data_IF_312324724116
#
_entry.id   IF_312324724116
#
_cell.length_a   1.000
_cell.length_b   1.000
_cell.length_c   1.000
_cell.angle_alpha   90.00
_cell.angle_beta   90.00
_cell.angle_gamma   90.00
#
_symmetry.space_group_name_H-M   'P 1'
#
loop_
_entity.id
_entity.type
_entity.pdbx_description
1 polymer ?
#
# COMPACT_ATOMS: atom_id res chain seq x y z
N UNK A 1 -15.59 17.27 10.13
CA UNK A 1 -14.48 16.60 9.79
C UNK A 1 -13.46 17.53 8.73
N UNK A 2 -12.06 17.38 9.52
CA UNK A 2 -10.95 18.58 9.41
C UNK A 2 -10.19 17.63 7.52
N UNK A 3 -10.21 18.46 6.96
CA UNK A 3 -9.62 18.59 5.95
C UNK A 3 -8.88 17.98 5.58
N UNK A 4 -8.28 16.87 4.77
CA UNK A 4 -7.05 16.70 4.10
C UNK A 4 -6.00 17.66 3.84
N UNK A 5 -4.70 17.60 4.02
CA UNK A 5 -3.64 18.27 3.91
C UNK A 5 -3.60 18.52 2.16
N UNK A 6 -3.48 20.44 1.75
CA UNK A 6 -3.66 20.26 0.51
C UNK A 6 -5.00 21.24 0.08
N UNK A 7 -6.21 21.10 1.12
CA UNK A 7 -7.44 21.35 0.70
C UNK A 7 -7.67 22.49 1.64
N UNK A 8 -8.55 23.49 1.24
CA UNK A 8 -9.12 24.18 2.12
C UNK A 8 -10.66 24.31 1.79
N UNK A 9 -11.58 25.11 2.81
CA UNK A 9 -13.13 25.39 2.05
C UNK A 9 -13.15 26.20 1.20
N UNK A 10 -14.43 26.22 0.25
CA UNK A 10 -14.45 27.33 -0.44
C UNK A 10 -14.24 28.70 -0.17
N UNK A 11 -13.97 29.30 -0.96
CA UNK A 11 -13.02 30.58 -0.90
C UNK A 11 -13.35 31.88 -2.16
N UNK A 12 -13.79 32.85 -1.57
CA UNK A 12 -13.82 33.71 -2.18
C UNK A 12 -12.61 35.05 -2.63
N UNK A 13 -11.89 34.12 -2.33
CA UNK A 13 -10.14 34.62 -2.32
C UNK A 13 -9.58 33.92 -3.11
N UNK A 14 -10.12 32.38 -3.90
CA UNK A 14 -9.00 31.48 -4.28
C UNK A 14 -9.27 31.73 -6.11
N UNK A 15 -8.04 31.38 -6.44
CA UNK A 15 -7.27 31.51 -7.61
C UNK A 15 -7.99 30.99 -8.56
N UNK A 16 -8.32 31.33 -9.98
CA UNK A 16 -9.31 30.22 -11.36
C UNK A 16 -7.71 29.40 -11.47
N UNK A 17 -8.42 28.04 -11.19
CA UNK A 17 -7.13 26.83 -11.71
C UNK A 17 -7.92 26.26 -13.10
N UNK A 18 -7.17 26.38 -13.84
CA UNK A 18 -7.62 25.90 -15.26
C UNK A 18 -6.85 24.86 -15.32
N UNK A 19 -7.52 23.32 -15.78
CA UNK A 19 -7.51 22.29 -16.08
C UNK A 19 -7.24 21.42 -17.47
N UNK A 20 -5.62 21.17 -18.38
CA UNK A 20 -5.38 21.51 -19.84
C UNK A 20 -5.39 20.17 -20.26
N UNK A 21 -5.47 19.59 -21.28
CA UNK A 21 -4.92 18.51 -22.10
C UNK A 21 -4.56 19.38 -23.44
N UNK A 22 -4.04 17.64 -24.28
CA UNK A 22 -3.45 18.22 -25.62
C UNK A 22 -4.72 18.69 -26.39
N UNK A 23 -6.04 18.50 -25.86
CA UNK A 23 -7.24 18.63 -27.15
C UNK A 23 -7.86 19.71 -26.70
N UNK A 24 -7.56 19.94 -25.15
CA UNK A 24 -8.66 21.52 -24.79
C UNK A 24 -7.47 22.61 -24.21
N UNK A 25 -6.21 22.32 -24.58
CA UNK A 25 -5.55 23.57 -24.83
C UNK A 25 -5.50 24.95 -25.89
N UNK A 26 -5.71 24.21 -26.99
CA UNK A 26 -5.86 25.22 -28.01
C UNK A 26 -6.89 25.98 -28.17
N UNK A 27 -7.97 25.21 -28.00
CA UNK A 27 -9.34 26.07 -27.78
C UNK A 27 -9.52 27.41 -26.63
N UNK A 28 -8.84 26.68 -25.40
CA UNK A 28 -9.04 27.62 -23.91
C UNK A 28 -8.17 28.60 -24.39
N UNK A 29 -7.14 28.43 -25.23
CA UNK A 29 -5.99 29.73 -25.30
C UNK A 29 -6.55 30.76 -26.02
N UNK A 30 -7.13 30.12 -27.49
CA UNK A 30 -7.47 31.04 -28.24
C UNK A 30 -8.77 32.00 -28.09
N UNK A 31 -8.96 31.80 -26.60
CA UNK A 31 -10.63 32.34 -26.11
C UNK A 31 -10.06 33.53 -24.50
N UNK A 32 -8.44 33.34 -24.55
CA UNK A 32 -7.75 34.10 -23.69
C UNK A 32 -7.71 36.00 -24.68
N UNK A 33 -7.17 36.67 -23.40
CA UNK A 33 -6.92 37.54 -24.11
C UNK A 33 -5.44 37.70 -24.96
N UNK A 34 -5.46 38.67 -25.90
CA UNK A 34 -3.85 38.96 -26.79
C UNK A 34 -2.65 38.25 -25.74
N UNK A 35 -2.84 39.47 -24.95
CA UNK A 35 -1.78 39.28 -23.69
C UNK A 35 -1.98 37.92 -23.22
N UNK A 36 -2.36 37.22 -22.54
CA UNK A 36 -2.53 35.82 -21.82
C UNK A 36 -1.90 35.01 -23.20
N UNK A 37 -2.43 34.64 -24.32
CA UNK A 37 -1.84 33.77 -25.09
C UNK A 37 -0.47 34.18 -25.79
N UNK A 38 0.28 35.24 -26.15
CA UNK A 38 1.25 35.71 -26.15
C UNK A 38 2.25 35.13 -24.94
N UNK A 39 1.55 35.48 -23.51
CA UNK A 39 2.21 34.94 -22.57
C UNK A 39 2.67 33.63 -22.87
N UNK A 40 1.39 33.06 -22.95
CA UNK A 40 1.50 31.42 -23.33
C UNK A 40 2.35 31.00 -24.17
N UNK A 41 2.72 31.59 -25.34
CA UNK A 41 3.59 30.89 -26.60
C UNK A 41 4.88 31.40 -25.70
N UNK A 42 5.19 32.57 -25.31
CA UNK A 42 6.54 33.16 -24.92
C UNK A 42 7.30 31.76 -23.67
N UNK A 43 6.39 31.19 -22.99
CA UNK A 43 6.70 30.20 -22.01
C UNK A 43 6.81 29.12 -22.53
N UNK A 44 6.38 28.63 -23.59
CA UNK A 44 6.06 27.41 -24.19
C UNK A 44 5.11 26.16 -23.59
N UNK A 45 4.05 26.81 -22.70
CA UNK A 45 3.31 26.10 -22.00
C UNK A 45 2.42 25.39 -23.15
N UNK A 46 2.29 24.41 -23.28
CA UNK A 46 1.48 23.50 -24.05
C UNK A 46 0.49 22.18 -23.71
N UNK A 47 -0.19 22.45 -22.17
CA UNK A 47 -0.54 21.49 -21.79
C UNK A 47 -0.04 20.21 -21.58
N UNK A 48 1.42 20.22 -21.43
CA UNK A 48 2.17 18.78 -21.38
C UNK A 48 2.33 18.21 -19.84
N UNK A 49 2.18 16.94 -19.21
CA UNK A 49 1.62 16.59 -18.18
C UNK A 49 2.49 17.23 -17.62
N UNK A 50 2.57 17.44 -16.36
CA UNK A 50 3.07 18.27 -15.13
C UNK A 50 3.68 19.85 -15.35
N UNK A 51 2.81 20.35 -16.66
CA UNK A 51 3.23 21.67 -16.56
C UNK A 51 2.83 22.69 -15.86
N UNK A 52 2.94 23.95 -15.84
CA UNK A 52 2.48 25.04 -14.97
C UNK A 52 2.57 26.43 -15.77
N UNK A 53 1.33 27.40 -15.67
CA UNK A 53 1.26 28.77 -16.31
C UNK A 53 0.55 29.61 -15.44
N UNK A 54 1.18 30.36 -14.33
CA UNK A 54 1.18 31.25 -13.75
C UNK A 54 0.62 32.68 -14.66
N UNK A 55 -0.74 32.96 -14.71
CA UNK A 55 -1.66 33.75 -15.48
C UNK A 55 -1.45 35.14 -14.69
N UNK A 56 -0.28 36.19 -15.29
CA UNK A 56 -0.44 37.04 -14.94
C UNK A 56 -1.77 38.64 -15.23
N UNK A 57 -2.36 39.10 -14.05
CA UNK A 57 -3.05 39.89 -14.03
C UNK A 57 -2.72 41.04 -13.83
N UNK A 58 -3.58 42.34 -13.68
CA UNK A 58 -3.37 43.46 -13.46
C UNK A 58 -2.84 44.19 -11.65
N UNK A 59 -3.18 43.29 -11.01
CA UNK A 59 -2.61 43.27 -9.41
C UNK A 59 -1.73 42.27 -9.15
N UNK A 60 -1.21 41.26 -9.99
CA UNK A 60 -0.79 40.65 -9.82
C UNK A 60 -1.25 38.78 -10.48
N UNK A 61 -1.12 38.03 -9.55
CA UNK A 61 -1.32 36.91 -9.94
C UNK A 61 -2.71 36.36 -10.16
N UNK A 62 -3.38 36.40 -11.59
CA UNK A 62 -4.84 36.34 -12.02
C UNK A 62 -5.38 35.00 -11.83
N UNK A 63 -4.64 33.63 -12.16
CA UNK A 63 -5.18 32.49 -12.47
C UNK A 63 -4.06 31.66 -12.28
N UNK A 64 -3.82 29.90 -12.73
CA UNK A 64 -3.07 29.08 -13.28
C UNK A 64 -3.75 28.15 -14.16
N UNK A 65 -2.80 27.81 -14.64
CA UNK A 65 -3.25 26.47 -15.54
C UNK A 65 -2.22 25.70 -15.88
N UNK A 66 -2.78 23.85 -15.43
CA UNK A 66 -2.07 22.91 -15.24
C UNK A 66 -2.15 22.09 -16.49
N UNK A 67 -1.52 21.54 -16.90
CA UNK A 67 -1.38 20.24 -18.46
C UNK A 67 -1.52 19.09 -17.54
N UNK A 68 -2.26 18.36 -17.70
CA UNK A 68 -2.37 16.70 -17.93
C UNK A 68 -1.68 16.14 -19.01
N UNK A 69 -2.04 16.14 -19.98
CA UNK A 69 -1.45 15.96 -20.52
C UNK A 69 -2.66 14.79 -21.46
N UNK A 70 -2.17 13.54 -22.14
CA UNK A 70 -3.49 12.94 -23.01
C UNK A 70 -3.65 11.97 -22.18
N UNK A 71 -3.42 11.55 -21.31
CA UNK A 71 -3.98 10.56 -20.29
C UNK A 71 -3.70 11.40 -18.95
N UNK A 72 -5.07 11.64 -18.21
CA UNK A 72 -5.89 11.74 -16.96
C UNK A 72 -5.81 10.28 -16.04
N UNK A 73 -5.33 10.61 -14.54
CA UNK A 73 -5.12 9.45 -14.11
C UNK A 73 -5.01 10.50 -12.89
N UNK A 74 -5.23 10.03 -11.44
CA UNK A 74 -4.52 11.00 -10.15
C UNK A 74 -3.38 11.79 -10.48
N UNK A 75 -2.35 10.73 -10.63
CA UNK A 75 -1.07 11.60 -10.73
C UNK A 75 -0.90 12.45 -11.64
N UNK A 76 -1.76 12.89 -12.63
CA UNK A 76 -1.66 13.45 -13.43
C UNK A 76 -1.75 15.08 -13.02
N UNK A 77 -2.34 15.02 -11.79
CA UNK A 77 -2.59 16.73 -10.98
C UNK A 77 -1.89 16.66 -9.81
N UNK A 78 -1.50 15.58 -9.64
CA UNK A 78 -0.19 15.72 -8.60
C UNK A 78 1.02 16.43 -8.02
N UNK A 79 1.42 16.86 -9.55
CA UNK A 79 2.17 17.81 -9.58
C UNK A 79 1.66 19.61 -8.94
N UNK A 80 0.72 19.54 -9.10
CA UNK A 80 0.20 21.07 -8.77
C UNK A 80 0.48 21.56 -7.22
N UNK A 81 -0.10 20.87 -6.01
CA UNK A 81 0.33 21.10 -4.74
C UNK A 81 1.76 22.03 -4.64
N UNK A 82 2.46 21.27 -5.38
CA UNK A 82 4.27 21.85 -5.11
C UNK A 82 4.36 22.34 -6.40
N UNK A 83 3.70 22.59 -7.56
CA UNK A 83 4.28 23.72 -8.75
C UNK A 83 3.72 25.06 -8.52
N UNK A 84 2.32 25.04 -7.89
CA UNK A 84 1.95 26.17 -7.38
C UNK A 84 2.37 26.89 -6.23
N UNK A 85 2.28 28.25 -5.92
CA UNK A 85 2.92 29.37 -5.40
C UNK A 85 2.17 28.98 -3.81
N UNK A 86 3.33 28.62 -2.62
CA UNK A 86 3.03 28.27 -1.72
C UNK A 86 1.93 28.86 -0.89
N UNK A 87 1.15 28.14 -0.30
CA UNK A 87 -0.16 28.85 0.76
C UNK A 87 -1.07 29.61 -0.52
N UNK A 88 -1.07 29.42 -1.78
CA UNK A 88 -2.37 29.89 -2.33
C UNK A 88 -3.25 29.37 -2.25
N UNK A 89 -4.73 29.99 -2.56
CA UNK A 89 -5.83 28.99 -2.31
C UNK A 89 -6.29 28.98 -3.98
N UNK A 90 -7.03 28.03 -4.67
CA UNK A 90 -6.81 27.47 -5.96
C UNK A 90 -8.79 27.09 -6.30
N UNK A 91 -9.09 27.31 -6.95
CA UNK A 91 -10.60 26.88 -7.34
C UNK A 91 -10.74 26.19 -8.76
N UNK A 92 -11.21 25.34 -9.15
CA UNK A 92 -11.17 24.61 -10.11
C UNK A 92 -12.32 25.84 -11.44
N UNK A 93 -11.61 25.90 -12.27
CA UNK A 93 -12.55 26.79 -13.40
C UNK A 93 -13.28 25.98 -14.53
N UNK A 94 -12.36 24.90 -14.85
CA UNK A 94 -12.32 24.14 -16.16
C UNK A 94 -13.73 23.15 -15.47
N UNK A 95 -14.60 23.53 -16.84
CA UNK A 95 -15.59 22.50 -16.79
C UNK A 95 -15.79 20.96 -16.68
N UNK A 96 -15.21 20.80 -17.59
CA UNK A 96 -14.92 19.26 -18.30
C UNK A 96 -14.03 18.21 -17.25
N UNK A 97 -13.42 18.77 -16.15
CA UNK A 97 -12.64 17.97 -15.36
C UNK A 97 -12.81 17.20 -14.35
N UNK A 98 -12.83 16.09 -13.90
CA UNK A 98 -13.23 14.85 -12.97
C UNK A 98 -12.85 15.72 -12.01
N UNK A 99 -13.43 16.59 -10.97
CA UNK A 99 -13.64 16.75 -10.01
C UNK A 99 -12.82 15.63 -8.23
N UNK A 100 -13.83 14.45 -8.96
CA UNK A 100 -12.93 13.47 -7.85
C UNK A 100 -11.54 12.98 -8.22
N UNK A 101 -11.36 13.02 -9.46
CA UNK A 101 -10.24 12.36 -9.84
C UNK A 101 -8.97 13.80 -9.78
N UNK A 102 -9.69 14.92 -9.52
CA UNK A 102 -8.13 16.07 -9.45
C UNK A 102 -8.38 16.28 -7.95
N UNK A 103 -9.18 15.31 -7.25
CA UNK A 103 -9.09 16.01 -5.55
C UNK A 103 -8.46 14.83 -5.20
N UNK A 104 -8.55 13.95 -5.61
CA UNK A 104 -7.92 12.55 -5.39
C UNK A 104 -5.96 12.83 -5.63
N UNK A 105 -5.85 13.19 -6.50
CA UNK A 105 -4.79 13.77 -7.40
C UNK A 105 -4.04 14.79 -6.46
N UNK A 106 -4.70 15.77 -6.41
CA UNK A 106 -4.61 16.82 -5.40
C UNK A 106 -3.69 16.41 -3.63
N UNK A 107 -5.01 15.43 -3.56
CA UNK A 107 -4.24 14.94 -1.79
C UNK A 107 -2.88 14.16 -1.94
N UNK A 108 -3.31 13.35 -2.89
CA UNK A 108 -1.74 12.69 -2.90
C UNK A 108 -0.19 13.15 -3.14
N UNK A 109 -0.83 14.45 -4.30
CA UNK A 109 0.41 15.40 -4.25
C UNK A 109 0.91 16.19 -3.26
N UNK A 110 0.16 16.43 -2.50
CA UNK A 110 0.18 17.11 -1.10
C UNK A 110 0.74 16.81 -0.18
N UNK A 111 0.71 15.43 -0.15
CA UNK A 111 1.67 14.44 0.72
C UNK A 111 3.25 14.60 1.19
N UNK A 112 3.56 14.96 2.09
CA UNK A 112 4.91 14.81 2.57
C UNK A 112 4.69 14.11 3.84
N UNK A 113 6.08 12.80 3.92
CA UNK A 113 6.63 12.79 5.40
C UNK A 113 7.30 13.67 5.89
N UNK A 114 6.77 13.73 7.18
CA UNK A 114 7.14 15.23 7.89
C UNK A 114 7.46 14.50 9.26
N UNK A 115 7.47 13.62 9.55
CA UNK A 115 7.54 13.33 10.88
C UNK A 115 8.93 13.61 11.96
N UNK A 116 9.62 13.96 10.97
CA UNK A 116 11.64 14.04 11.14
C UNK A 116 11.93 15.24 10.95
N UNK A 117 11.34 15.96 9.88
CA UNK A 117 11.83 17.17 9.16
C UNK A 117 10.28 18.01 8.91
N UNK A 118 10.37 19.22 9.45
CA UNK A 118 9.59 19.98 8.23
C UNK A 118 9.52 20.05 6.93
N UNK A 119 8.35 20.41 6.38
CA UNK A 119 8.42 20.26 4.69
C UNK A 119 9.05 21.83 4.71
N UNK A 120 9.91 22.07 3.63
CA UNK A 120 10.78 23.00 3.03
C UNK A 120 9.25 24.15 2.96
N UNK A 121 8.48 23.91 2.03
CA UNK A 121 7.19 24.40 2.23
C UNK A 121 5.71 24.02 2.34
N UNK A 122 4.97 25.28 2.46
CA UNK A 122 3.89 24.00 2.34
C UNK A 122 2.97 24.15 0.78
N UNK A 123 1.89 22.95 0.68
CA UNK A 123 1.36 22.74 -0.69
C UNK A 123 0.66 24.33 -0.59
N UNK A 124 0.28 24.29 -2.35
CA UNK A 124 -0.85 24.71 -2.61
C UNK A 124 -2.24 24.41 -2.10
N UNK A 125 -3.01 25.07 -1.79
CA UNK A 125 -4.67 24.43 -1.05
C UNK A 125 -5.30 24.94 -2.71
N UNK A 126 -6.38 23.28 -2.57
CA UNK A 126 -7.83 23.70 -3.68
C UNK A 126 -8.63 23.65 -2.70
N UNK A 127 -9.44 24.74 -3.12
CA UNK A 127 -10.62 25.12 -2.55
C UNK A 127 -11.88 24.31 -2.81
N UNK A 128 -12.03 23.24 -2.17
CA UNK A 128 -12.62 22.06 -2.41
C UNK A 128 -12.69 21.39 -1.00
N UNK A 129 -14.26 20.79 -1.12
CA UNK A 129 -14.08 19.42 -0.56
C UNK A 129 -14.32 18.27 -0.98
N UNK A 130 -13.50 17.10 -0.49
CA UNK A 130 -13.53 15.96 -1.19
C UNK A 130 -14.28 15.31 -1.18
N UNK A 131 -15.13 14.19 -1.63
CA UNK A 131 -16.13 13.27 -1.29
C UNK A 131 -15.26 12.45 -0.37
N UNK A 132 -16.11 11.57 1.09
CA UNK A 132 -16.09 11.09 1.54
C UNK A 132 -15.38 9.77 1.34
N UNK A 133 -15.20 9.30 0.45
CA UNK A 133 -14.50 8.55 -0.12
C UNK A 133 -12.99 8.98 -0.86
N UNK A 134 -13.05 10.04 -1.59
CA UNK A 134 -11.49 10.41 -1.83
C UNK A 134 -10.83 10.72 -0.90
N UNK A 135 -11.45 11.29 0.33
CA UNK A 135 -11.14 11.62 1.75
C UNK A 135 -10.62 10.55 2.17
N UNK A 136 -11.06 9.26 1.85
CA UNK A 136 -10.80 7.41 2.97
C UNK A 136 -9.83 7.21 2.19
N UNK A 137 -9.17 7.35 0.85
CA UNK A 137 -8.94 7.33 -0.20
C UNK A 137 -7.48 8.18 0.26
N UNK A 138 -7.10 9.24 0.21
CA UNK A 138 -6.45 9.74 0.36
C UNK A 138 -5.58 9.76 1.99
N UNK A 139 -6.16 9.39 2.99
CA UNK A 139 -5.78 8.99 4.15
C UNK A 139 -5.53 7.98 4.30
N UNK A 140 -6.07 6.63 3.30
CA UNK A 140 -5.37 5.27 3.24
C UNK A 140 -4.12 5.10 2.88
N UNK A 141 -4.27 6.08 1.60
CA UNK A 141 -2.41 6.01 1.30
C UNK A 141 -1.94 6.80 1.86
N UNK A 142 -1.66 8.02 2.53
CA UNK A 142 -1.04 8.37 3.48
C UNK A 142 -0.26 8.03 4.65
N UNK A 143 -1.66 6.89 4.97
CA UNK A 143 -1.04 6.09 6.25
C UNK A 143 -0.25 4.93 5.94
N UNK A 144 -0.23 4.58 4.40
CA UNK A 144 0.55 3.21 4.23
C UNK A 144 1.59 4.15 3.91
N UNK A 145 2.10 5.36 3.47
CA UNK A 145 3.18 6.05 3.44
C UNK A 145 3.81 6.04 4.42
N UNK A 146 2.71 6.78 6.03
CA UNK A 146 3.94 7.12 6.86
C UNK A 146 4.16 5.71 7.40
N UNK A 147 3.72 4.59 7.47
CA UNK A 147 4.08 3.60 8.35
C UNK A 147 5.13 2.89 7.72
N UNK A 148 5.14 2.74 6.42
CA UNK A 148 6.68 2.61 5.56
C UNK A 148 7.52 3.17 5.76
N UNK A 149 7.67 4.66 5.82
CA UNK A 149 8.67 5.35 5.54
C UNK A 149 9.19 5.52 7.23
N UNK A 150 8.35 5.51 8.36
CA UNK A 150 8.73 5.38 9.88
C UNK A 150 9.42 4.44 9.93
N UNK A 151 11.27 4.99 10.45
CA UNK A 151 11.89 3.96 11.00
C UNK A 151 11.38 3.19 12.10
N UNK A 152 12.78 1.95 11.83
CA UNK A 152 11.80 0.53 12.72
C UNK A 152 11.71 1.27 14.37
N UNK A 153 12.61 1.61 15.12
CA UNK A 153 12.59 2.31 16.45
C UNK A 153 11.11 3.21 16.40
N UNK A 154 10.73 3.54 15.42
CA UNK A 154 9.71 4.04 15.89
C UNK A 154 8.24 3.58 15.23
N UNK A 155 8.58 2.47 14.96
CA UNK A 155 7.77 1.17 13.58
C UNK A 155 8.10 0.23 14.09
N UNK A 156 7.88 -0.67 15.13
CA UNK A 156 8.72 -1.98 15.58
C UNK A 156 7.20 -2.50 15.99
N UNK A 157 6.76 -3.86 16.28
CA UNK A 157 6.12 -4.43 16.56
C UNK A 157 4.68 -3.83 17.63
N UNK A 158 5.15 -3.39 18.35
CA UNK A 158 4.61 -2.54 19.42
C UNK A 158 3.76 -1.52 18.40
N UNK A 159 4.40 -0.66 17.84
CA UNK A 159 4.03 0.70 17.00
C UNK A 159 2.12 -0.08 16.08
N UNK A 160 2.84 -0.90 15.54
CA UNK A 160 2.08 -1.52 14.72
C UNK A 160 0.60 -2.04 15.30
N UNK A 161 0.94 -2.59 16.38
CA UNK A 161 -0.51 -2.84 17.31
C UNK A 161 -1.10 -1.40 17.79
N UNK A 162 -0.62 -0.52 18.21
CA UNK A 162 -0.73 0.70 18.94
C UNK A 162 -2.06 1.49 17.61
N UNK A 163 -1.35 1.30 16.38
CA UNK A 163 -2.04 1.28 14.91
C UNK A 163 -3.21 1.03 14.84
N UNK A 164 -3.26 -0.12 15.08
CA UNK A 164 -4.17 -1.15 14.89
C UNK A 164 -5.40 -1.02 16.09
N UNK A 165 -5.14 -0.90 17.07
CA UNK A 165 -5.86 -0.46 18.61
C UNK A 165 -6.54 0.50 17.92
N UNK A 166 -6.09 1.92 18.23
CA UNK A 166 -6.58 3.38 17.47
C UNK A 166 -7.21 2.99 16.50
N UNK A 167 -6.95 2.42 15.09
CA UNK A 167 -8.25 2.09 14.02
C UNK A 167 -9.32 1.37 15.04
N UNK A 168 -9.20 0.52 15.23
CA UNK A 168 -10.39 -0.74 15.99
C UNK A 168 -11.32 0.68 16.98
N UNK A 169 -10.71 1.28 17.60
CA UNK A 169 -11.56 2.42 18.54
C UNK A 169 -11.99 2.97 18.09
N UNK A 170 -11.55 3.86 16.90
CA UNK A 170 -11.68 4.87 16.05
C UNK A 170 -13.38 4.94 15.10
N UNK A 171 -13.23 3.34 14.96
CA UNK A 171 -14.28 2.55 13.91
C UNK A 171 -15.19 1.10 15.07
N UNK A 172 -15.31 1.27 16.39
CA UNK A 172 -15.93 0.19 17.00
C UNK A 172 -15.43 -1.44 16.47
N UNK A 173 -14.38 -1.28 16.21
CA UNK A 173 -13.84 -2.65 16.15
C UNK A 173 -13.60 -3.34 17.49
N UNK A 174 -13.22 -5.00 17.35
CA UNK A 174 -12.53 -5.60 18.64
C UNK A 174 -10.97 -5.62 18.52
N UNK A 175 -10.30 -5.39 19.08
CA UNK A 175 -8.64 -5.81 19.00
C UNK A 175 -7.94 -6.46 19.90
N UNK A 176 -7.41 -8.08 19.53
CA UNK A 176 -6.88 -8.69 20.20
C UNK A 176 -5.17 -9.28 20.06
N UNK A 177 -4.57 -9.52 20.92
CA UNK A 177 -3.08 -9.84 20.86
C UNK A 177 -2.66 -10.95 21.44
N UNK A 178 -1.56 -11.35 20.44
CA UNK A 178 -0.48 -12.79 20.75
C UNK A 178 0.48 -12.09 20.80
N UNK A 179 1.27 -11.92 22.09
CA UNK A 179 2.67 -11.85 21.95
C UNK A 179 3.64 -12.62 22.18
N UNK A 180 4.80 -12.56 21.96
CA UNK A 180 6.01 -13.02 22.87
C UNK A 180 5.70 -15.02 22.94
N UNK A 181 6.29 -15.62 24.03
CA UNK A 181 5.91 -16.98 24.37
C UNK A 181 4.84 -17.21 24.17
N UNK A 182 3.54 -16.56 24.43
CA UNK A 182 1.88 -16.79 24.23
C UNK A 182 1.49 -17.22 22.64
N UNK A 183 2.36 -16.93 21.80
CA UNK A 183 2.63 -17.06 20.44
C UNK A 183 2.94 -18.91 20.47
N UNK A 184 3.56 -19.40 21.25
CA UNK A 184 3.54 -21.22 21.06
C UNK A 184 2.30 -21.50 21.89
N UNK A 185 1.92 -20.78 23.09
CA UNK A 185 0.51 -21.77 23.67
C UNK A 185 -0.47 -21.71 23.01
N UNK A 186 -0.55 -20.61 22.26
CA UNK A 186 -1.86 -20.33 20.69
C UNK A 186 -1.48 -20.65 19.77
N UNK A 187 -0.54 -22.09 19.30
CA UNK A 187 -0.17 -22.23 18.22
C UNK A 187 0.33 -21.77 16.95
N UNK A 188 1.21 -20.73 17.35
CA UNK A 188 1.90 -19.77 16.11
C UNK A 188 3.09 -19.94 16.42
N UNK A 189 3.67 -21.23 16.14
CA UNK A 189 5.24 -21.18 16.39
C UNK A 189 5.91 -20.39 15.54
N UNK A 190 5.88 -20.40 13.94
CA UNK A 190 6.45 -19.54 13.42
C UNK A 190 6.85 -18.25 13.80
N UNK A 191 5.81 -17.12 13.62
CA UNK A 191 5.19 -16.13 13.94
C UNK A 191 6.82 -15.91 15.33
N UNK A 192 6.33 -16.81 16.46
CA UNK A 192 7.70 -16.48 17.50
C UNK A 192 8.84 -17.46 16.78
N UNK A 193 9.04 -18.34 15.97
CA UNK A 193 10.48 -18.27 15.44
C UNK A 193 11.08 -17.60 14.87
N UNK A 194 10.60 -16.66 13.83
CA UNK A 194 11.17 -15.46 13.11
C UNK A 194 11.75 -14.43 14.36
N UNK A 195 10.97 -14.07 15.17
CA UNK A 195 10.39 -13.13 16.18
C UNK A 195 11.73 -13.07 17.41
N UNK A 196 11.98 -14.12 17.72
CA UNK A 196 12.26 -14.65 19.47
C UNK A 196 13.78 -13.82 19.13
N UNK A 197 14.23 -13.49 18.23
CA UNK A 197 15.65 -12.91 18.52
C UNK A 197 16.10 -11.30 18.89
N UNK A 198 15.06 -10.96 18.68
CA UNK A 198 14.70 -9.62 19.32
C UNK A 198 14.33 -8.90 20.18
N UNK A 199 14.64 -8.23 20.87
CA UNK A 199 14.66 -7.54 22.15
C UNK A 199 12.87 -6.87 22.25
N UNK A 200 12.13 -6.98 20.96
CA UNK A 200 11.09 -6.26 20.60
C UNK A 200 10.30 -8.25 20.87
N UNK A 201 9.31 -8.32 21.50
CA UNK A 201 8.41 -9.34 21.35
C UNK A 201 7.36 -9.26 19.91
N UNK A 202 7.84 -10.52 19.24
CA UNK A 202 6.84 -11.00 18.50
C UNK A 202 5.31 -10.79 18.48
N UNK A 203 4.76 -10.66 17.71
CA UNK A 203 3.19 -11.14 18.03
C UNK A 203 2.18 -11.33 16.80
N UNK A 204 0.98 -11.70 16.76
CA UNK A 204 0.11 -11.41 16.80
C UNK A 204 -1.28 -10.70 16.34
N UNK A 205 -1.58 -10.01 15.95
CA UNK A 205 -2.35 -8.71 16.02
C UNK A 205 -3.88 -8.97 15.48
N UNK A 206 -4.92 -9.40 16.20
CA UNK A 206 -6.39 -9.19 14.94
C UNK A 206 -7.03 -8.43 15.62
N UNK A 207 -7.79 -7.80 14.32
CA UNK A 207 -8.93 -7.35 14.60
C UNK A 207 -9.91 -7.69 14.01
N UNK A 208 -11.26 -7.45 14.66
CA UNK A 208 -12.50 -7.73 14.32
C UNK A 208 -13.38 -6.73 13.99
N UNK A 209 -13.92 -6.48 13.23
CA UNK A 209 -15.46 -5.65 12.54
C UNK A 209 -16.31 -5.83 12.04
N UNK A 210 -17.03 -4.59 11.71
CA UNK A 210 -18.89 -5.48 10.85
C UNK A 210 -19.65 -6.22 11.61
N UNK A 211 -20.50 -6.68 10.76
CA UNK A 211 -22.38 -7.57 11.72
C UNK A 211 -21.41 -9.14 11.14
N UNK A 212 -21.76 -9.75 12.23
CA UNK A 212 -21.72 -10.93 11.74
C UNK A 212 -22.51 -11.95 10.95
N UNK A 213 -23.14 -11.65 10.70
CA UNK A 213 -24.38 -12.17 9.42
C UNK A 213 -23.74 -11.83 8.13
N UNK A 214 -22.90 -10.51 7.57
CA UNK A 214 -22.50 -10.22 6.56
C UNK A 214 -20.99 -11.55 6.42
N UNK A 215 -20.81 -11.41 4.78
CA UNK A 215 -20.14 -11.97 3.90
C UNK A 215 -18.57 -11.65 4.73
N UNK A 216 -17.35 -12.53 5.08
CA UNK A 216 -16.81 -12.66 5.82
C UNK A 216 -15.41 -12.38 5.01
N UNK A 217 -14.56 -11.44 5.25
CA UNK A 217 -13.48 -10.98 4.59
C UNK A 217 -12.42 -10.62 5.62
N UNK A 218 -11.22 -11.47 4.82
CA UNK A 218 -9.95 -11.50 6.11
C UNK A 218 -8.78 -11.17 5.52
N UNK A 219 -8.23 -9.84 5.89
CA UNK A 219 -6.82 -9.56 5.62
C UNK A 219 -5.86 -10.03 6.34
N UNK A 220 -4.90 -10.53 5.65
CA UNK A 220 -3.40 -10.30 6.14
C UNK A 220 -2.39 -9.95 6.05
N UNK A 221 -1.06 -9.43 6.89
CA UNK A 221 -0.52 -8.61 6.73
C UNK A 221 1.03 -9.06 6.85
N UNK A 222 1.91 -9.16 6.66
CA UNK A 222 3.34 -9.31 6.32
C UNK A 222 3.86 -7.94 7.59
N UNK A 223 4.17 -8.09 8.54
CA UNK A 223 4.44 -7.04 9.41
C UNK A 223 6.07 -7.25 9.92
N UNK A 224 6.85 -7.23 9.11
CA UNK A 224 8.65 -7.66 9.10
C UNK A 224 8.84 -6.25 9.58
N UNK A 225 9.04 -5.61 10.61
CA UNK A 225 9.16 -4.05 11.12
C UNK A 225 10.91 -4.10 10.83
N UNK A 226 11.87 -4.56 10.70
CA UNK A 226 12.79 -4.84 9.94
C UNK A 226 13.38 -5.88 10.06
N UNK A 227 13.95 -5.91 8.91
CA UNK A 227 14.73 -7.57 8.06
C UNK A 227 16.03 -7.15 8.25
N UNK A 228 16.84 -8.05 8.61
CA UNK A 228 18.00 -8.25 8.81
C UNK A 228 18.66 -9.22 7.71
N UNK A 229 18.03 -10.00 7.35
CA UNK A 229 17.73 -11.84 6.65
C UNK A 229 18.02 -12.50 7.85
N UNK A 230 17.92 -12.29 9.35
CA UNK A 230 18.63 -13.19 10.12
C UNK A 230 19.93 -13.68 10.30
N UNK A 231 20.54 -15.07 9.98
CA UNK A 231 21.58 -15.24 10.19
C UNK A 231 22.08 -15.29 8.86
N UNK A 232 21.10 -15.38 7.65
CA UNK A 232 21.51 -15.36 6.20
C UNK A 232 21.55 -13.91 5.77
N UNK A 233 22.62 -12.99 6.57
CA UNK A 233 22.78 -11.74 6.76
C UNK A 233 22.78 -10.89 5.27
N UNK A 234 21.78 -10.08 5.26
CA UNK A 234 21.79 -9.15 4.10
C UNK A 234 23.23 -8.73 3.82
N UNK A 235 23.35 -8.00 3.00
CA UNK A 235 24.77 -7.06 2.96
C UNK A 235 23.90 -5.46 2.74
N UNK A 236 24.97 -4.12 2.97
CA UNK A 236 24.31 -3.22 3.35
C UNK A 236 23.39 -2.52 2.98
N UNK A 237 23.54 -2.61 1.50
CA UNK A 237 22.77 -1.92 0.30
C UNK A 237 21.59 -2.59 0.30
N UNK A 238 21.30 -3.91 0.74
CA UNK A 238 20.11 -4.84 0.88
C UNK A 238 19.16 -4.42 1.63
N UNK A 239 20.02 -4.33 3.00
CA UNK A 239 19.29 -3.93 4.22
C UNK A 239 18.96 -2.60 4.71
N UNK A 240 19.59 -1.53 3.77
CA UNK A 240 19.43 -0.16 4.13
C UNK A 240 17.94 0.12 4.24
N UNK A 241 16.93 -0.32 3.27
CA UNK A 241 15.71 0.16 3.26
C UNK A 241 14.56 -1.10 4.16
N UNK A 242 15.59 -2.13 4.57
CA UNK A 242 14.49 -2.88 5.31
C UNK A 242 13.41 -2.75 6.15
N UNK A 243 13.18 -1.18 6.74
CA UNK A 243 12.42 -0.67 7.25
C UNK A 243 10.78 -1.01 6.49
N UNK A 244 10.86 -1.05 5.57
CA UNK A 244 10.05 -0.92 4.50
C UNK A 244 8.85 -2.87 4.44
N UNK A 245 10.10 -3.40 5.26
CA UNK A 245 9.62 -4.83 5.03
C UNK A 245 8.20 -4.91 5.78
N UNK A 246 7.67 -4.21 6.94
CA UNK A 246 6.31 -4.26 7.22
C UNK A 246 5.38 -3.67 6.22
N UNK A 247 5.40 -3.60 5.09
CA UNK A 247 4.91 -2.63 3.87
C UNK A 247 3.55 -3.77 3.46
N UNK A 248 3.67 -4.96 3.73
CA UNK A 248 2.02 -5.84 3.94
C UNK A 248 1.54 -5.36 4.90
N UNK A 249 2.05 -5.74 5.94
CA UNK A 249 0.90 -4.76 7.03
C UNK A 249 0.40 -3.59 7.04
N UNK A 250 1.16 -2.92 6.35
CA UNK A 250 0.87 -1.33 5.91
C UNK A 250 -0.25 -1.20 5.08
N UNK A 251 -0.23 -2.06 4.17
CA UNK A 251 -1.31 -1.75 2.82
C UNK A 251 -2.65 -3.10 3.73
N UNK A 252 -2.88 -3.73 4.49
CA UNK A 252 -3.46 -4.88 5.03
C UNK A 252 -4.50 -3.64 6.19
N UNK A 253 -3.52 -2.83 6.47
CA UNK A 253 -4.49 -1.51 7.71
C UNK A 253 -4.65 -0.54 6.79
N UNK A 254 -4.25 -0.10 5.88
CA UNK A 254 -4.52 0.94 4.73
C UNK A 254 -5.79 0.09 4.01
N UNK A 255 -6.48 -1.01 3.35
CA UNK A 255 -7.39 -1.53 3.46
C UNK A 255 -8.71 -1.64 4.46
N UNK A 256 -8.71 -2.87 5.07
CA UNK A 256 -8.93 -1.89 6.31
C UNK A 256 -9.79 -0.91 7.24
N UNK A 257 -8.82 0.02 6.64
CA UNK A 257 -9.19 1.32 7.29
C UNK A 257 -10.58 1.75 6.45
N UNK A 258 -10.02 1.61 4.87
CA UNK A 258 -11.12 2.04 3.93
C UNK A 258 -12.29 1.55 3.97
N UNK A 259 -12.43 -0.13 4.07
CA UNK A 259 -13.41 -1.36 4.64
C UNK A 259 -14.28 -0.46 6.04
N UNK A 260 -13.86 -0.03 6.79
CA UNK A 260 -14.62 0.24 7.70
C UNK A 260 -14.98 1.82 7.82
N UNK A 261 -14.20 3.02 7.27
CA UNK A 261 -14.34 3.78 7.31
C UNK A 261 -15.48 4.30 6.08
N UNK A 262 -15.77 3.24 5.15
CA UNK A 262 -16.65 3.18 4.16
C UNK A 262 -18.00 2.21 4.36
N UNK A 263 -17.66 1.90 5.72
CA UNK A 263 -18.73 0.79 6.00
C UNK A 263 -19.44 -0.14 5.24
N UNK A 264 -18.34 -0.66 4.51
CA UNK A 264 -18.26 -1.71 3.58
C UNK A 264 -19.31 -2.96 4.04
N UNK A 265 -20.55 -3.90 3.58
CA UNK A 265 -21.03 -5.00 4.30
C UNK A 265 -20.22 -5.71 4.45
N UNK A 266 -19.30 -6.14 5.24
CA UNK A 266 -18.66 -7.09 5.72
C UNK A 266 -18.16 -7.39 6.93
N UNK A 267 -18.14 -8.92 7.34
CA UNK A 267 -17.62 -9.05 8.46
C UNK A 267 -16.15 -8.84 8.29
N UNK A 268 -14.87 -7.97 8.62
CA UNK A 268 -14.30 -7.93 8.51
C UNK A 268 -13.04 -8.44 9.35
N UNK A 269 -11.95 -9.33 9.16
CA UNK A 269 -11.07 -9.62 9.92
C UNK A 269 -9.76 -9.52 9.37
N UNK A 270 -8.40 -8.64 10.10
CA UNK A 270 -7.61 -7.92 9.50
C UNK A 270 -6.23 -8.67 11.15
N UNK A 271 -5.44 -9.57 10.14
CA UNK A 271 -4.27 -10.20 11.26
C UNK A 271 -3.27 -9.53 10.31
N UNK A 272 -2.14 -9.40 11.25
CA UNK A 272 -1.00 -8.97 11.31
C UNK A 272 0.14 -9.55 12.13
N UNK A 273 0.87 -10.30 11.37
CA UNK A 273 1.99 -10.92 12.48
C UNK A 273 3.47 -9.75 12.66
N UNK A 274 3.77 -9.44 13.31
CA UNK A 274 4.51 -8.19 13.76
C UNK A 274 5.44 -8.69 14.10
N UNK A 275 6.68 -8.44 13.50
CA UNK A 275 8.11 -9.53 14.55
C UNK A 275 9.31 -8.45 13.80
N UNK A 276 10.55 -8.95 14.44
CA UNK A 276 11.76 -8.56 13.65
C UNK A 276 12.84 -9.65 13.64
N UNK A 277 12.96 -9.61 12.21
CA UNK A 277 14.19 -10.57 11.80
C UNK A 277 15.45 -9.97 12.23
N UNK A 278 15.64 -10.39 13.53
CA UNK A 278 17.31 -9.84 13.72
C UNK A 278 18.28 -11.20 14.19
N UNK A 279 19.38 -10.57 14.02
CA UNK A 279 20.35 -10.98 14.59
C UNK A 279 20.25 -11.08 16.10
N UNK A 280 20.71 -12.55 17.24
CA UNK A 280 20.91 -12.57 18.14
C UNK A 280 21.30 -14.15 18.86
N UNK A 281 20.97 -14.34 19.97
CA UNK A 281 21.44 -15.85 20.98
C UNK A 281 20.16 -16.67 20.27
N UNK A 282 19.10 -16.73 20.33
CA UNK A 282 18.15 -17.32 19.55
C UNK A 282 17.71 -16.80 18.61
N UNK A 283 18.30 -16.67 17.55
CA UNK A 283 18.03 -16.46 16.21
C UNK A 283 17.47 -17.76 15.43
N UNK A 284 16.62 -17.79 14.51
CA UNK A 284 16.54 -18.72 13.63
C UNK A 284 17.58 -19.50 13.15
N UNK A 285 18.13 -20.75 13.09
CA UNK A 285 18.97 -21.24 12.12
C UNK A 285 19.08 -21.86 10.85
N UNK A 286 19.74 -21.90 9.84
CA UNK A 286 19.46 -22.57 8.56
C UNK A 286 19.51 -24.54 9.29
N UNK A 287 18.68 -24.87 8.42
CA UNK A 287 18.40 -26.19 9.06
C UNK A 287 18.07 -26.51 10.18
N UNK A 288 17.41 -25.95 10.85
CA UNK A 288 16.35 -26.25 11.89
C UNK A 288 14.64 -26.42 10.99
N UNK A 289 14.22 -26.78 12.13
CA UNK A 289 13.08 -27.43 11.31
C UNK A 289 11.81 -27.43 12.76
N UNK A 290 10.85 -26.55 12.12
CA UNK A 290 9.56 -26.02 12.62
C UNK A 290 8.06 -26.49 12.17
N UNK A 291 7.74 -26.70 13.17
CA UNK A 291 6.35 -27.47 12.94
C UNK A 291 5.19 -25.82 12.84
N UNK A 292 4.61 -25.65 11.57
CA UNK A 292 3.84 -24.92 11.78
C UNK A 292 2.51 -25.24 12.04
N UNK A 293 1.39 -23.84 12.46
CA UNK A 293 0.24 -24.01 13.44
C UNK A 293 -0.61 -25.43 12.09
N UNK A 294 -0.34 -25.32 10.78
CA UNK A 294 -1.04 -26.32 10.05
C UNK A 294 -0.58 -27.49 10.36
N UNK A 295 0.53 -27.65 11.30
CA UNK A 295 1.07 -28.86 11.39
C UNK A 295 1.82 -29.65 10.47
N UNK A 296 2.34 -28.89 9.40
CA UNK A 296 3.35 -29.07 8.62
C UNK A 296 4.57 -28.69 8.87
N UNK A 297 5.56 -29.89 8.58
CA UNK A 297 7.29 -29.25 9.11
C UNK A 297 7.53 -28.69 8.19
N UNK A 298 8.50 -27.61 8.55
CA UNK A 298 9.46 -26.90 7.74
C UNK A 298 10.61 -26.60 7.83
N UNK A 299 11.50 -26.99 7.39
CA UNK A 299 12.82 -27.03 6.98
C UNK A 299 13.19 -25.35 6.77
N UNK A 300 14.28 -25.34 7.71
CA UNK A 300 14.82 -23.40 7.14
C UNK A 300 16.28 -23.65 6.41
N UNK A 301 15.83 -23.26 5.49
CA UNK A 301 16.58 -23.18 4.05
C UNK A 301 17.32 -22.17 4.27
N UNK A 302 16.77 -20.86 4.42
CA UNK A 302 17.04 -19.51 4.37
C UNK A 302 16.42 -18.81 5.43
N UNK A 303 16.73 -18.16 5.99
CA UNK A 303 16.45 -17.01 7.29
C UNK A 303 16.25 -15.87 6.64
N UNK A 304 16.47 -15.49 5.48
CA UNK A 304 16.16 -14.45 5.08
C UNK A 304 14.50 -14.72 4.07
N UNK A 305 14.30 -15.98 4.04
CA UNK A 305 12.78 -15.98 4.06
C UNK A 305 11.64 -16.17 5.04
N UNK A 306 11.81 -15.27 5.59
CA UNK A 306 11.48 -15.49 6.83
C UNK A 306 9.87 -14.79 6.54
N UNK A 307 9.36 -13.63 5.76
CA UNK A 307 8.12 -13.08 5.61
C UNK A 307 6.92 -14.55 5.70
N UNK A 308 7.30 -15.14 4.41
CA UNK A 308 6.58 -16.29 4.22
C UNK A 308 6.55 -17.90 5.89
N UNK A 309 6.90 -17.54 6.60
CA UNK A 309 7.12 -18.36 7.81
C UNK A 309 6.45 -17.32 8.41
N UNK A 310 6.13 -16.15 9.04
CA UNK A 310 5.10 -15.37 9.91
C UNK A 310 3.74 -15.55 9.02
N UNK A 311 3.89 -15.82 7.86
CA UNK A 311 2.46 -15.46 7.33
C UNK A 311 1.50 -16.85 6.61
N UNK A 312 2.38 -18.17 7.16
CA UNK A 312 1.96 -19.58 7.27
C UNK A 312 1.24 -19.95 7.70
N UNK A 313 1.52 -19.48 9.48
CA UNK A 313 0.77 -19.52 10.70
C UNK A 313 -0.43 -18.73 10.61
N UNK A 314 -0.23 -17.30 10.11
CA UNK A 314 -1.61 -16.13 10.09
C UNK A 314 -2.65 -16.83 9.15
N UNK A 315 -2.08 -17.34 7.68
CA UNK A 315 -3.10 -18.00 6.66
C UNK A 315 -3.98 -18.93 7.33
N UNK A 316 -3.16 -20.08 8.01
CA UNK A 316 -3.69 -21.20 8.30
C UNK A 316 -4.79 -20.96 9.73
N UNK A 317 -4.84 -19.79 10.59
CA UNK A 317 -5.51 -18.87 11.09
C UNK A 317 -6.40 -18.60 10.97
N UNK A 318 -6.47 -17.59 9.60
CA UNK A 318 -7.33 -16.93 8.51
C UNK A 318 -8.62 -18.02 8.34
N UNK A 319 -7.75 -19.30 7.71
CA UNK A 319 -8.53 -20.10 7.13
C UNK A 319 -10.12 -21.01 7.91
N UNK A 320 -9.75 -20.81 9.08
CA UNK A 320 -10.32 -21.60 10.34
C UNK A 320 -11.88 -21.08 10.33
N UNK A 321 -11.48 -19.35 10.09
CA UNK A 321 -13.25 -19.36 9.90
C UNK A 321 -14.00 -19.24 8.94
N UNK A 322 -12.86 -19.75 7.80
CA UNK A 322 -13.32 -20.05 6.93
C UNK A 322 -14.28 -18.83 5.86
N UNK A 323 -13.46 -17.69 5.44
CA UNK A 323 -14.39 -17.08 4.87
C UNK A 323 -14.37 -16.96 3.99
N UNK A 324 -15.29 -16.03 3.19
CA UNK A 324 -15.87 -16.05 1.65
C UNK A 324 -14.32 -15.65 0.62
N UNK A 325 -13.70 -14.47 1.51
CA UNK A 325 -12.18 -14.49 0.63
C UNK A 325 -11.00 -13.90 1.83
N UNK A 326 -9.66 -15.04 1.46
CA UNK A 326 -8.80 -14.17 2.29
C UNK A 326 -7.61 -13.01 1.45
N UNK A 327 -7.36 -12.31 1.86
CA UNK A 327 -6.22 -11.47 0.39
C UNK A 327 -5.31 -11.04 1.92
N UNK A 328 -4.20 -11.29 1.04
CA UNK A 328 -2.40 -10.91 1.79
C UNK A 328 -2.00 -10.37 1.02
N UNK A 329 -1.16 -9.71 1.75
CA UNK A 329 0.12 -8.65 1.35
C UNK A 329 0.93 -9.16 2.03
N UNK A 330 2.10 -8.62 1.31
CA UNK A 330 3.82 -8.79 1.28
C UNK A 330 4.74 -8.39 0.74
N UNK A 331 5.45 -7.32 1.53
CA UNK A 331 6.86 -7.44 0.71
C UNK A 331 7.59 -8.50 0.71
N UNK A 332 7.45 -9.55 -0.29
CA UNK A 332 7.82 -10.87 0.19
C UNK A 332 9.38 -11.09 -0.60
N UNK A 333 9.50 -10.81 -1.87
CA UNK A 333 10.49 -10.85 -2.73
C UNK A 333 11.07 -9.66 -3.69
N UNK A 334 12.06 -10.29 -3.80
CA UNK A 334 12.94 -9.08 -4.54
C UNK A 334 13.19 -9.84 -5.97
N UNK A 335 12.30 -11.21 -6.40
CA UNK A 335 12.42 -11.44 -7.45
C UNK A 335 10.73 -11.33 -8.21
N UNK A 336 9.89 -10.77 -7.75
CA UNK A 336 8.40 -10.01 -8.01
C UNK A 336 8.89 -8.82 -8.33
N UNK A 337 10.03 -7.96 -8.38
CA UNK A 337 10.23 -6.49 -8.32
C UNK A 337 11.42 -6.99 -9.61
N UNK A 338 12.35 -7.75 -9.41
CA UNK A 338 13.21 -7.80 -10.69
C UNK A 338 11.90 -8.64 -12.18
N UNK A 339 11.45 -9.28 -11.85
CA UNK A 339 10.35 -9.42 -12.58
C UNK A 339 9.64 -8.91 -13.15
N UNK A 340 8.82 -7.21 -12.42
CA UNK A 340 7.66 -6.40 -12.88
C UNK A 340 8.21 -4.85 -12.56
N UNK A 341 9.37 -4.95 -11.84
CA UNK A 341 9.95 -3.37 -11.15
C UNK A 341 9.23 -2.95 -10.32
N UNK A 342 9.35 -1.86 -9.90
CA UNK A 342 8.78 -1.77 -8.33
C UNK A 342 7.23 -0.90 -8.59
N UNK A 343 6.90 -0.37 -9.61
CA UNK A 343 5.63 -0.30 -9.78
C UNK A 343 4.73 -0.80 -9.74
N UNK A 344 4.54 -2.24 -10.31
CA UNK A 344 3.59 -2.97 -10.72
C UNK A 344 3.86 -4.21 -9.68
N UNK A 345 2.44 -4.26 -8.45
CA UNK A 345 2.55 -5.71 -7.63
C UNK A 345 2.53 -6.54 -8.69
N UNK A 346 2.76 -7.84 -7.91
CA UNK A 346 2.59 -9.58 -8.60
C UNK A 346 1.53 -9.61 -8.00
N UNK A 347 0.43 -10.12 -8.59
CA UNK A 347 -0.85 -10.83 -7.81
C UNK A 347 -0.52 -12.06 -8.29
N UNK A 348 -0.99 -13.38 -7.02
CA UNK A 348 -1.24 -14.51 -7.36
C UNK A 348 -2.34 -14.68 -6.61
N UNK A 349 -3.01 -15.70 -7.51
CA UNK A 349 -4.61 -16.04 -6.58
C UNK A 349 -5.31 -17.39 -7.46
N UNK A 350 -5.90 -17.91 -6.32
CA UNK A 350 -6.35 -19.39 -6.85
C UNK A 350 -7.75 -19.61 -6.97
N UNK A 351 -7.95 -18.23 -7.18
CA UNK A 351 -9.31 -17.92 -7.63
C UNK A 351 -9.19 -17.33 -8.84
N UNK A 352 -9.71 -17.67 -10.27
CA UNK A 352 -9.86 -16.55 -11.32
C UNK A 352 -10.65 -15.37 -11.33
N UNK A 353 -12.37 -16.12 -10.80
CA UNK A 353 -12.83 -14.63 -10.84
C UNK A 353 -12.14 -13.60 -9.86
N UNK A 354 -11.79 -13.67 -8.75
CA UNK A 354 -11.39 -12.67 -7.63
C UNK A 354 -10.37 -12.17 -8.93
N UNK A 355 -9.45 -12.88 -9.20
CA UNK A 355 -8.40 -12.33 -10.22
C UNK A 355 -8.69 -11.34 -10.97
N UNK A 356 -9.45 -11.70 -12.24
CA UNK A 356 -10.19 -10.95 -13.21
C UNK A 356 -10.59 -9.74 -12.47
N UNK A 357 -11.67 -9.90 -11.22
CA UNK A 357 -12.08 -8.76 -10.74
C UNK A 357 -11.28 -7.22 -10.26
N UNK A 358 -10.18 -7.88 -9.59
CA UNK A 358 -8.91 -6.67 -9.55
C UNK A 358 -7.79 -6.36 -10.30
N UNK A 359 -7.99 -6.96 -11.71
CA UNK A 359 -6.79 -6.60 -12.89
C UNK A 359 -8.08 -5.76 -13.50
N UNK A 360 -9.33 -5.51 -13.65
CA UNK A 360 -10.67 -5.02 -14.37
C UNK A 360 -10.47 -3.97 -13.27
N UNK A 361 -10.06 -3.90 -12.08
CA UNK A 361 -10.56 -2.68 -10.82
C UNK A 361 -8.63 -1.72 -10.90
N UNK A 362 -7.82 -2.50 -11.12
CA UNK A 362 -7.05 -1.71 -11.77
C UNK A 362 -6.71 -0.79 -12.67
N UNK A 363 -7.25 -1.30 -13.84
CA UNK A 363 -7.19 -0.50 -15.05
C UNK A 363 -7.97 0.72 -14.83
N UNK A 364 -9.36 0.51 -14.48
CA UNK A 364 -10.28 1.67 -13.91
C UNK A 364 -9.35 3.01 -12.99
N UNK A 365 -9.32 2.34 -12.04
CA UNK A 365 -8.67 3.38 -10.89
C UNK A 365 -6.90 3.60 -11.43
N UNK A 366 -6.17 3.40 -12.53
CA UNK A 366 -4.87 3.27 -12.86
C UNK A 366 -4.03 3.12 -11.50
N UNK A 367 -4.76 1.60 -10.95
CA UNK A 367 -3.55 1.42 -10.21
C UNK A 367 -2.87 -0.07 -10.21
N UNK A 368 -2.37 -0.23 -11.04
CA UNK A 368 -2.15 -1.72 -11.89
C UNK A 368 -1.80 -2.80 -10.73
N UNK A 369 -2.08 -4.27 -11.27
CA UNK A 369 -1.56 -5.45 -10.49
C UNK A 369 -1.32 -6.12 -11.94
N UNK A 370 -0.33 -7.40 -11.90
CA UNK A 370 -0.24 -7.88 -12.73
C UNK A 370 -0.35 -9.33 -12.50
N UNK A 371 -0.94 -10.32 -12.78
CA UNK A 371 -1.27 -11.72 -12.32
C UNK A 371 0.11 -12.24 -12.19
N UNK A 372 0.64 -13.37 -11.43
CA UNK A 372 1.47 -14.21 -12.02
C UNK A 372 1.03 -15.65 -11.95
N UNK A 373 1.54 -16.96 -12.15
CA UNK A 373 0.65 -18.14 -12.23
C UNK A 373 1.13 -18.83 -10.85
N UNK A 374 0.23 -19.63 -10.24
CA UNK A 374 0.35 -20.63 -9.19
C UNK A 374 1.21 -22.01 -9.95
N UNK A 375 2.48 -21.57 -10.58
CA UNK A 375 2.56 -23.20 -11.23
C UNK A 375 3.23 -23.75 -10.52
N UNK A 376 2.08 -25.27 -10.06
CA UNK A 376 2.47 -26.08 -9.11
C UNK A 376 3.73 -27.24 -9.17
N UNK A 377 4.14 -27.24 -10.34
CA UNK A 377 5.47 -28.06 -10.93
C UNK A 377 6.41 -27.65 -10.39
N UNK A 378 6.48 -26.38 -9.71
CA UNK A 378 7.54 -25.43 -8.55
C UNK A 378 7.99 -26.24 -7.47
N UNK A 379 6.60 -26.70 -7.15
CA UNK A 379 6.43 -27.18 -5.81
C UNK A 379 8.01 -28.18 -5.15
N UNK A 380 8.56 -28.84 -6.49
CA UNK A 380 9.71 -29.61 -6.13
C UNK A 380 11.36 -28.88 -5.50
N UNK A 381 11.19 -27.31 -6.43
CA UNK A 381 11.73 -26.70 -5.45
C UNK A 381 12.02 -26.28 -4.09
N UNK A 382 10.43 -26.45 -3.17
CA UNK A 382 10.38 -26.22 -1.63
C UNK A 382 10.55 -28.07 -1.39
N UNK A 383 11.62 -28.97 -1.76
CA UNK A 383 11.81 -30.13 -0.95
C UNK A 383 12.57 -30.41 -0.27
N UNK A 384 12.11 -30.82 1.03
CA UNK A 384 13.47 -30.80 2.05
C UNK A 384 13.50 -32.46 2.29
N UNK A 385 14.73 -32.56 2.75
CA UNK A 385 15.00 -34.10 2.81
C UNK A 385 14.60 -34.64 4.30
N UNK A 386 14.65 -33.57 5.67
CA UNK A 386 14.05 -33.80 6.55
C UNK A 386 12.67 -33.15 7.61
N UNK A 387 12.21 -32.76 6.27
CA UNK A 387 10.75 -31.69 6.31
C UNK A 387 9.86 -32.19 5.41
N UNK A 388 8.43 -32.18 5.74
CA UNK A 388 7.49 -31.63 4.84
C UNK A 388 7.90 -30.91 3.25
N UNK A 389 8.53 -30.02 3.73
CA UNK A 389 9.30 -29.27 3.24
C UNK A 389 10.23 -27.88 3.42
N UNK A 390 10.93 -27.42 2.24
CA UNK A 390 11.55 -26.11 2.77
C UNK A 390 11.15 -24.78 2.66
N UNK A 391 11.52 -24.12 3.75
CA UNK A 391 10.92 -22.53 2.94
C UNK A 391 11.74 -21.34 2.50
N UNK A 392 12.62 -22.02 1.64
CA UNK A 392 13.26 -21.40 0.55
C UNK A 392 13.55 -22.73 -0.59
N UNK A 393 14.50 -22.88 -1.54
CA UNK A 393 15.24 -23.84 -2.33
C UNK A 393 15.54 -22.92 -3.50
N UNK A 394 15.44 -23.50 -4.80
CA UNK A 394 16.08 -22.64 -6.00
C UNK A 394 15.98 -21.01 -6.65
N UNK A 395 16.93 -20.71 -6.73
CA UNK A 395 17.39 -19.09 -7.00
C UNK A 395 16.05 -19.01 -8.55
N UNK A 396 15.41 -19.69 -8.73
CA UNK A 396 14.24 -19.57 -10.43
C UNK A 396 13.15 -19.72 -9.62
N UNK A 397 12.19 -18.75 -10.10
CA UNK A 397 10.35 -18.90 -9.95
C UNK A 397 10.56 -17.95 -8.64
N UNK A 398 11.51 -17.25 -7.71
CA UNK A 398 11.65 -16.88 -6.46
C UNK A 398 10.16 -16.96 -6.25
N UNK A 399 9.81 -15.67 -7.16
CA UNK A 399 7.88 -14.78 -6.41
C UNK A 399 6.81 -16.16 -6.55
N UNK A 400 7.35 -17.08 -8.14
CA UNK A 400 5.87 -17.79 -7.93
C UNK A 400 6.48 -19.05 -6.40
N UNK A 401 7.22 -19.52 -6.54
CA UNK A 401 7.68 -20.53 -5.13
C UNK A 401 7.23 -19.89 -3.62
N UNK A 402 7.64 -18.55 -3.36
CA UNK A 402 6.76 -18.16 -2.16
C UNK A 402 5.26 -18.15 -2.51
N UNK A 403 5.24 -17.85 -3.53
CA UNK A 403 3.22 -17.94 -3.63
C UNK A 403 2.87 -19.00 -3.46
N UNK A 404 3.60 -20.53 -4.07
CA UNK A 404 3.43 -21.49 -3.91
C UNK A 404 3.54 -22.05 -2.22
N UNK A 405 4.66 -21.75 -1.79
CA UNK A 405 4.59 -21.62 -0.56
C UNK A 405 3.22 -21.44 0.51
N UNK A 406 3.08 -20.43 0.05
CA UNK A 406 1.91 -19.59 0.85
C UNK A 406 0.56 -20.29 0.85
N UNK A 407 0.25 -20.84 -0.80
CA UNK A 407 -0.78 -21.75 -1.18
C UNK A 407 -0.89 -22.94 -0.14
N UNK A 408 -0.29 -23.20 0.49
CA UNK A 408 0.06 -24.49 1.17
C UNK A 408 -0.74 -24.60 1.99
N UNK A 409 -0.68 -23.59 3.18
CA UNK A 409 -1.66 -23.17 3.89
C UNK A 409 -2.60 -22.99 3.55
N UNK A 410 -3.38 -22.72 2.64
CA UNK A 410 -4.63 -22.36 2.31
C UNK A 410 -5.44 -24.16 1.88
N UNK A 411 -6.59 -24.02 2.77
CA UNK A 411 -7.47 -25.12 2.52
C UNK A 411 -7.68 -25.05 0.81
N UNK A 412 -7.96 -26.51 0.23
CA UNK A 412 -8.62 -26.51 -1.32
C UNK A 412 -10.08 -25.60 -1.08
N UNK A 413 -10.45 -25.17 -2.22
CA UNK A 413 -11.98 -24.31 -2.17
C UNK A 413 -12.06 -22.85 -1.38
N UNK A 414 -10.83 -22.44 -0.59
CA UNK A 414 -10.98 -21.59 -0.17
C UNK A 414 -10.38 -20.04 -0.87
N UNK A 415 -11.58 -19.73 -1.21
CA UNK A 415 -10.64 -18.30 -2.55
C UNK A 415 -9.63 -17.35 -1.59
N UNK A 416 -8.37 -17.24 -2.25
CA UNK A 416 -6.99 -16.62 -1.70
C UNK A 416 -6.58 -15.71 -2.60
N UNK A 417 -6.21 -14.71 -2.37
CA UNK A 417 -5.35 -13.35 -3.51
C UNK A 417 -4.01 -13.18 -2.28
N UNK A 418 -2.49 -13.00 -2.47
CA UNK A 418 -1.45 -12.39 -2.54
C UNK A 418 -1.15 -11.89 -3.46
N UNK A 419 -0.66 -10.65 -3.00
CA UNK A 419 -0.14 -9.37 -3.32
C UNK A 419 1.41 -9.13 -2.81
N UNK A 420 2.33 -9.87 -3.81
CA UNK A 420 3.55 -9.20 -3.36
C UNK A 420 4.10 -7.72 -3.80
N UNK A 421 4.00 -7.18 -3.06
CA UNK A 421 4.41 -5.38 -3.00
C UNK A 421 6.04 -4.95 -2.59
N UNK A 422 6.30 -3.78 -3.93
CA UNK A 422 7.43 -3.25 -2.86
C UNK A 422 7.65 -2.26 -2.32
N UNK A 423 6.04 -1.47 -1.81
CA UNK A 423 5.42 -0.48 -0.80
C UNK A 423 6.98 0.58 -0.73
N UNK A 424 7.39 0.77 -1.88
CA UNK A 424 8.37 1.80 -1.82
C UNK A 424 8.75 2.68 -3.67
N UNK A 425 9.30 3.87 -3.05
CA UNK A 425 9.79 4.75 -4.42
C UNK A 425 10.92 5.07 -4.31
N UNK A 426 11.72 4.81 -5.14
CA UNK A 426 13.15 5.04 -5.04
C UNK A 426 13.51 6.28 -5.45
N UNK A 427 12.26 7.09 -6.57
CA UNK A 427 12.75 8.58 -6.48
C UNK A 427 11.61 9.58 -6.69
N UNK A 428 11.54 10.76 -6.42
CA UNK A 428 10.35 11.84 -5.88
C UNK A 428 10.01 11.25 -7.44
N UNK A 429 8.26 11.45 -7.65
CA UNK A 429 7.37 11.32 -8.61
C UNK A 429 6.17 12.29 -8.30
N UNK A 430 5.79 13.18 -9.26
CA UNK A 430 4.44 13.46 -9.07
C UNK A 430 3.39 12.71 -8.13
N UNK A 431 2.98 13.89 -7.17
CA UNK A 431 1.96 11.90 -6.12
C UNK A 431 2.47 11.10 -5.49
N UNK A 432 4.03 10.90 -5.62
CA UNK A 432 4.92 9.60 -5.24
C UNK A 432 5.99 10.19 -4.63
N UNK A 433 6.22 10.67 -3.92
CA UNK A 433 7.39 10.71 -3.02
C UNK A 433 8.21 9.79 -3.10
N UNK A 434 9.97 9.99 -3.17
CA UNK A 434 10.75 8.61 -2.37
C UNK A 434 10.63 8.62 -0.75
N UNK A 435 10.45 7.16 -0.87
CA UNK A 435 9.69 6.42 0.59
C UNK A 435 8.48 5.86 0.25
N UNK A 436 8.26 5.60 1.23
CA UNK A 436 7.29 4.67 1.40
C UNK A 436 5.76 5.00 0.48
N UNK A 437 5.41 3.95 -0.23
CA UNK A 437 3.92 3.83 -1.48
C UNK A 437 3.43 2.94 -0.94
N UNK A 438 2.13 3.05 -1.34
CA UNK A 438 0.72 2.42 -1.84
C UNK A 438 -0.01 2.01 -2.97
N UNK A 439 0.35 0.36 -3.49
CA UNK A 439 0.55 0.00 -4.45
C UNK A 439 -0.19 -0.75 -4.21
N UNK A 440 -1.32 -0.67 -5.77
CA UNK A 440 -2.40 -1.52 -5.92
C UNK A 440 -3.47 -1.47 -4.54
N UNK A 441 -4.05 -0.37 -3.42
CA UNK A 441 -4.45 -0.28 -2.68
C UNK A 441 -5.83 0.80 -3.01
N UNK A 442 -5.70 1.51 -3.99
CA UNK A 442 -7.04 1.77 -4.72
C UNK A 442 -7.58 0.97 -5.25
N UNK A 443 -6.98 -0.25 -6.10
CA UNK A 443 -7.51 -1.25 -7.21
C UNK A 443 -8.17 -2.21 -6.00
N UNK A 444 -7.23 -2.48 -5.00
CA UNK A 444 -8.30 -3.40 -3.84
C UNK A 444 -9.35 -3.05 -3.42
N UNK A 445 -9.24 -1.47 -3.06
CA UNK A 445 -10.33 -1.37 -2.82
C UNK A 445 -11.61 -1.50 -3.82
N UNK A 446 -11.44 -0.74 -5.22
CA UNK A 446 -12.60 -0.15 -5.98
C UNK A 446 -12.90 -1.95 -6.23
N UNK A 447 -12.03 -3.20 -6.27
CA UNK A 447 -12.33 -4.53 -6.45
C UNK A 447 -13.32 -5.05 -5.58
N UNK A 448 -12.76 -4.39 -4.09
CA UNK A 448 -13.78 -5.13 -2.66
C UNK A 448 -15.38 -4.09 -2.64
N UNK A 449 -15.44 -3.39 -2.88
CA UNK A 449 -16.51 -2.30 -3.53
C UNK A 449 -17.40 -3.25 -4.27
N UNK A 450 -17.09 -3.90 -5.79
CA UNK A 450 -17.75 -4.34 -6.91
C UNK A 450 -18.34 -5.09 -6.37
N UNK A 451 -17.74 -5.82 -5.25
CA UNK A 451 -17.59 -7.47 -4.93
C UNK A 451 -18.99 -7.64 -3.79
N UNK A 452 -18.83 -6.60 -3.12
CA UNK A 452 -19.53 -6.44 -1.81
C UNK A 452 -20.25 -5.39 -1.22
N UNK A 453 -20.55 -4.46 -2.39
CA UNK A 453 -21.15 -3.00 -2.10
C UNK A 453 -22.89 -3.68 -2.88
#
# INVERSE_FOLDING_TARGET
MTLPTGFAPDSTRALPLYVLDSTTFSAWRDGQSAAVAAYLDATGFNAAAGSVALIPGPDGLAAAAIGVGDRADAYSYAHAPFALPAGSTWQLASHDTDAGLLALGWGLGSYRFNRYRKPARQPAQLAATPSAEVAALISACCQVRDLVHTPTEDMGPQQLEDTIKAMAAAHGGQCSVVAGDDLLERNFPTIHAVGRASHRAPRLIELRWGKADAPKLTLVGKGVCFDTGGLDLKPADGMRNMKKDMGGAAHAIGLASLVMARQLPVQLTLLVAAVENAIGPDALRPGEVVTTRAGISVEIDNTDAEGRLILCDALAYAAEDKPDAIIDFATLTGAARIALGPDLPALFANDDVLAGQWLAAGEVTCDPVWRMPLYRPYLRYLKSNVADMANAGSRMAGAVTAALYLERFIPAGQTWAHLDVYAWNDADRPGRPAGGEALALRSAWAMLKARYA
#
